data_IF_658834650630
#
_entry.id   IF_658834650630
#
_cell.length_a   1.000
_cell.length_b   1.000
_cell.length_c   1.000
_cell.angle_alpha   90.00
_cell.angle_beta   90.00
_cell.angle_gamma   90.00
#
_symmetry.space_group_name_H-M   'P 1'
#
loop_
_entity.id
_entity.type
_entity.pdbx_description
1 polymer ?
#
# COMPACT_ATOMS: atom_id res chain seq x y z
N UNK A 1 48.10 -16.63 40.75
CA UNK A 1 47.02 -14.79 40.34
C UNK A 1 46.00 -14.70 39.26
N UNK A 2 45.39 -15.79 39.22
CA UNK A 2 44.26 -16.30 38.03
C UNK A 2 42.97 -15.17 38.62
N UNK A 3 42.42 -14.48 39.40
CA UNK A 3 41.65 -14.02 39.64
C UNK A 3 41.07 -12.51 39.07
N UNK A 4 42.26 -11.96 38.82
CA UNK A 4 42.48 -10.82 38.15
C UNK A 4 42.40 -10.35 36.86
N UNK A 5 42.32 -12.07 35.53
CA UNK A 5 42.07 -11.69 34.51
C UNK A 5 40.73 -11.41 34.31
N UNK A 6 39.62 -12.95 35.09
CA UNK A 6 38.36 -13.28 34.88
C UNK A 6 37.66 -12.13 35.09
N UNK A 7 38.02 -11.18 36.46
CA UNK A 7 37.28 -10.27 36.32
C UNK A 7 37.40 -9.40 35.26
N UNK A 8 38.51 -8.94 34.77
CA UNK A 8 38.48 -7.99 34.10
C UNK A 8 38.30 -7.88 32.79
N UNK A 9 37.72 -9.78 32.21
CA UNK A 9 36.88 -10.27 30.84
C UNK A 9 35.54 -10.15 31.40
N UNK A 10 34.78 -10.17 32.73
CA UNK A 10 33.70 -10.13 33.40
C UNK A 10 33.30 -8.57 33.24
N UNK A 11 34.12 -7.48 33.27
CA UNK A 11 33.94 -6.05 33.03
C UNK A 11 33.55 -5.64 31.92
N UNK A 12 34.81 -6.08 31.05
CA UNK A 12 34.77 -5.94 29.88
C UNK A 12 33.38 -6.68 28.51
N UNK A 13 32.83 -7.58 28.51
CA UNK A 13 31.85 -8.30 28.56
C UNK A 13 30.34 -7.28 28.93
N UNK A 14 30.40 -6.80 30.48
CA UNK A 14 29.66 -5.88 30.95
C UNK A 14 29.13 -4.84 29.79
N UNK A 15 30.50 -4.00 30.15
CA UNK A 15 30.26 -2.67 29.26
C UNK A 15 30.17 -2.45 27.41
N UNK A 16 30.46 -4.37 26.80
CA UNK A 16 29.95 -4.34 25.33
C UNK A 16 28.78 -4.74 25.67
N UNK A 17 27.58 -5.27 26.41
CA UNK A 17 26.76 -5.43 26.62
C UNK A 17 25.73 -4.57 26.96
N UNK A 18 25.89 -3.27 27.57
CA UNK A 18 25.29 -2.44 27.68
C UNK A 18 25.04 -1.36 26.59
N UNK A 19 26.86 -1.40 26.02
CA UNK A 19 26.74 -0.42 24.52
C UNK A 19 26.01 -1.00 23.25
N UNK A 20 25.72 -2.03 23.26
CA UNK A 20 24.92 -2.90 22.15
C UNK A 20 23.36 -2.67 22.61
N UNK A 21 23.06 -2.55 23.87
CA UNK A 21 21.50 -2.19 24.21
C UNK A 21 21.34 -1.14 23.65
N UNK A 22 22.19 0.22 23.92
CA UNK A 22 21.94 1.43 23.71
C UNK A 22 21.84 2.00 22.61
N UNK A 23 22.58 1.03 21.39
CA UNK A 23 22.97 1.19 20.23
C UNK A 23 21.66 0.73 19.27
N UNK A 24 21.31 -0.87 20.16
CA UNK A 24 20.05 -1.48 19.81
C UNK A 24 18.11 -0.57 19.87
N UNK A 25 18.48 0.02 21.24
CA UNK A 25 17.13 1.35 21.28
C UNK A 25 17.58 2.47 20.22
N UNK A 26 18.36 2.43 19.78
CA UNK A 26 18.53 4.01 18.46
C UNK A 26 18.42 3.79 17.40
N UNK A 27 18.41 2.33 17.21
CA UNK A 27 18.55 1.69 15.29
C UNK A 27 16.91 1.43 15.32
N UNK A 28 15.73 1.11 15.84
CA UNK A 28 15.15 0.27 16.20
C UNK A 28 13.94 1.65 15.93
N UNK A 29 14.19 2.80 16.40
CA UNK A 29 13.11 3.89 15.93
C UNK A 29 13.30 4.34 14.45
N UNK A 30 13.82 4.75 13.68
CA UNK A 30 14.57 5.01 12.48
C UNK A 30 13.53 4.51 11.38
N UNK A 31 13.24 2.87 11.71
CA UNK A 31 12.67 2.45 10.28
C UNK A 31 11.41 2.36 10.56
N UNK A 32 10.17 3.16 11.69
CA UNK A 32 8.73 2.96 11.68
C UNK A 32 8.53 4.24 10.81
N UNK A 33 9.13 5.41 11.10
CA UNK A 33 8.81 6.68 10.60
C UNK A 33 9.02 6.81 9.40
N UNK A 34 9.08 6.12 8.42
CA UNK A 34 9.57 6.41 7.22
C UNK A 34 8.33 5.69 6.46
N UNK A 35 7.39 6.80 5.95
CA UNK A 35 6.35 6.37 4.25
C UNK A 35 4.17 6.35 4.85
N UNK A 36 4.48 6.79 5.89
CA UNK A 36 2.92 7.22 6.05
C UNK A 36 2.05 7.20 5.19
N UNK A 37 2.21 8.49 4.04
CA UNK A 37 1.63 8.58 2.73
C UNK A 37 1.93 8.24 1.45
N UNK A 38 2.62 6.71 1.48
CA UNK A 38 2.83 5.63 0.68
C UNK A 38 2.22 4.29 0.92
N UNK A 39 1.91 4.13 1.84
CA UNK A 39 1.18 2.83 2.65
C UNK A 39 0.03 2.05 1.93
N UNK A 40 -0.83 2.77 1.12
CA UNK A 40 -1.96 2.52 1.09
C UNK A 40 -2.25 3.09 -0.64
N UNK A 41 -1.80 2.49 -1.85
CA UNK A 41 -1.99 2.59 -3.18
C UNK A 41 -3.08 2.03 -3.34
N UNK A 42 -3.30 0.80 -2.85
CA UNK A 42 -3.83 -0.36 -3.16
C UNK A 42 -5.56 0.40 -2.76
N UNK A 43 -6.01 0.91 -2.14
CA UNK A 43 -7.13 1.25 -1.93
C UNK A 43 -7.86 2.81 -1.97
N UNK A 44 -6.21 3.64 -2.07
CA UNK A 44 -6.65 4.83 -3.32
C UNK A 44 -6.84 4.12 -4.21
N UNK A 45 -6.37 3.74 -4.95
CA UNK A 45 -6.73 2.97 -6.14
C UNK A 45 -7.98 2.37 -6.49
N UNK A 46 -8.32 1.67 -5.44
CA UNK A 46 -9.50 1.02 -5.36
C UNK A 46 -11.10 1.86 -4.96
N UNK A 47 -10.88 2.96 -4.43
CA UNK A 47 -11.98 3.71 -4.38
C UNK A 47 -12.36 5.11 -5.25
N UNK A 48 -10.95 5.04 -5.90
CA UNK A 48 -11.04 5.83 -6.95
C UNK A 48 -11.42 5.09 -8.40
N UNK A 49 -10.98 3.78 -8.08
CA UNK A 49 -11.57 3.02 -9.69
C UNK A 49 -13.03 2.89 -9.54
N UNK A 50 -13.62 2.30 -8.04
CA UNK A 50 -14.91 2.39 -8.37
C UNK A 50 -15.92 2.80 -8.43
N UNK A 51 -15.82 4.35 -8.25
CA UNK A 51 -16.44 5.81 -8.53
C UNK A 51 -16.27 6.23 -10.63
N UNK A 52 -15.03 5.67 -10.35
CA UNK A 52 -15.17 6.04 -11.91
C UNK A 52 -16.08 4.98 -12.53
N UNK A 53 -15.67 3.24 -12.64
CA UNK A 53 -16.46 2.17 -12.78
C UNK A 53 -18.00 2.42 -12.78
N UNK A 54 -18.65 2.97 -11.48
CA UNK A 54 -20.17 3.51 -11.87
C UNK A 54 -20.14 4.12 -12.91
N UNK A 55 -19.74 5.36 -12.75
CA UNK A 55 -19.90 6.59 -13.46
C UNK A 55 -19.90 6.01 -15.63
N UNK A 56 -18.86 4.76 -15.67
CA UNK A 56 -19.04 4.53 -16.82
C UNK A 56 -20.51 3.55 -17.21
N UNK A 57 -20.33 2.45 -15.88
CA UNK A 57 -21.38 1.38 -15.87
C UNK A 57 -22.68 2.04 -15.92
N UNK A 58 -23.22 3.64 -15.49
CA UNK A 58 -24.25 4.54 -16.18
C UNK A 58 -24.33 4.80 -17.33
N UNK A 59 -23.38 5.58 -17.94
CA UNK A 59 -23.60 5.71 -19.19
C UNK A 59 -24.12 4.97 -20.10
N UNK A 60 -22.91 3.68 -20.10
CA UNK A 60 -23.00 2.36 -20.55
C UNK A 60 -24.57 2.01 -20.49
N UNK A 61 -24.93 2.37 -19.48
CA UNK A 61 -26.31 1.69 -19.20
C UNK A 61 -27.83 2.42 -20.14
N UNK A 62 -26.85 3.62 -19.84
CA UNK A 62 -28.18 4.52 -20.61
C UNK A 62 -27.90 4.20 -21.88
N UNK A 63 -26.71 4.43 -22.80
CA UNK A 63 -26.48 4.43 -23.92
C UNK A 63 -27.09 3.05 -24.66
N UNK A 64 -27.03 1.57 -24.36
CA UNK A 64 -26.73 0.31 -24.97
C UNK A 64 -27.38 -1.05 -23.80
N UNK A 65 -28.27 -0.15 -22.87
CA UNK A 65 -28.96 -0.91 -21.67
C UNK A 65 -27.93 -2.28 -21.32
N UNK A 66 -28.56 -3.31 -20.90
CA UNK A 66 -28.25 -4.43 -20.30
C UNK A 66 -26.55 -5.05 -20.99
N UNK A 67 -26.45 -4.19 -22.45
CA UNK A 67 -24.93 -5.29 -23.01
C UNK A 67 -23.97 -5.10 -22.45
N UNK A 68 -23.06 -6.31 -22.53
CA UNK A 68 -21.54 -6.15 -22.15
C UNK A 68 -20.73 -5.32 -22.59
N UNK A 69 -20.41 -3.81 -22.63
CA UNK A 69 -19.58 -3.52 -23.51
C UNK A 69 -18.64 -3.04 -22.97
N UNK A 70 -18.17 -3.18 -22.24
CA UNK A 70 -16.80 -3.05 -21.36
C UNK A 70 -15.77 -3.83 -21.65
N UNK A 71 -14.94 -2.89 -22.73
CA UNK A 71 -14.03 -3.24 -23.58
C UNK A 71 -12.60 -3.03 -22.88
N UNK A 72 -12.54 -2.02 -22.32
CA UNK A 72 -10.94 -1.22 -21.58
C UNK A 72 -11.27 -0.57 -20.48
N UNK A 73 -10.95 -0.75 -19.14
CA UNK A 73 -10.36 -0.20 -18.57
C UNK A 73 -9.55 1.16 -17.98
N UNK A 74 -9.98 2.63 -18.53
CA UNK A 74 -8.91 3.55 -18.29
C UNK A 74 -7.75 3.58 -17.76
N UNK A 75 -6.50 3.72 -17.84
CA UNK A 75 -5.38 4.14 -17.33
C UNK A 75 -5.52 4.89 -15.68
N UNK A 76 -5.12 4.74 -14.78
CA UNK A 76 -5.30 5.58 -13.96
C UNK A 76 -4.56 7.12 -13.73
N UNK A 77 -4.70 7.98 -12.99
CA UNK A 77 -3.69 9.02 -13.43
C UNK A 77 -2.50 8.60 -12.61
N UNK A 78 -1.15 8.86 -14.01
CA UNK A 78 0.19 8.60 -12.96
C UNK A 78 0.78 9.91 -12.62
N UNK A 79 1.29 10.32 -11.24
CA UNK A 79 1.84 11.45 -10.43
C UNK A 79 3.30 10.71 -10.60
N UNK A 80 4.01 11.85 -11.19
CA UNK A 80 5.74 11.82 -10.86
C UNK A 80 6.17 11.57 -9.32
N UNK A 81 5.28 12.02 -8.22
CA UNK A 81 5.42 12.19 -6.72
C UNK A 81 5.41 10.79 -5.99
N UNK A 82 4.46 9.72 -6.82
CA UNK A 82 3.95 8.44 -6.40
C UNK A 82 5.73 7.54 -6.46
N UNK A 83 5.51 6.90 -5.48
CA UNK A 83 6.97 5.84 -5.43
C UNK A 83 6.32 4.59 -6.30
N UNK A 84 7.25 3.87 -6.95
CA UNK A 84 7.03 3.26 -8.22
C UNK A 84 5.90 1.97 -7.20
N UNK A 85 6.51 1.52 -6.33
CA UNK A 85 5.41 0.71 -5.01
C UNK A 85 3.74 1.18 -4.94
N UNK A 86 3.83 2.46 -4.62
CA UNK A 86 2.03 2.96 -4.71
C UNK A 86 1.96 2.73 -6.00
N UNK A 87 2.47 3.60 -7.10
CA UNK A 87 1.88 2.90 -8.52
C UNK A 87 1.32 1.98 -8.63
N UNK A 88 2.09 0.91 -8.64
CA UNK A 88 1.56 -0.51 -9.16
C UNK A 88 0.81 -0.57 -8.23
N UNK A 89 0.88 -1.12 -7.10
CA UNK A 89 -0.60 -0.77 -5.92
C UNK A 89 -1.81 -0.13 -6.72
N UNK A 90 -1.86 0.76 -6.95
CA UNK A 90 -2.66 1.98 -7.00
C UNK A 90 -3.26 1.17 -8.64
N UNK A 91 -2.72 1.07 -9.60
CA UNK A 91 -3.47 0.44 -10.92
C UNK A 91 -3.65 -0.66 -10.88
N UNK A 92 -3.38 -1.83 -9.63
CA UNK A 92 -4.00 -3.07 -9.32
C UNK A 92 -5.68 -2.48 -8.29
N UNK A 93 -5.55 -2.18 -7.39
CA UNK A 93 -6.60 -1.02 -7.09
C UNK A 93 -7.54 -0.77 -7.41
N UNK A 94 -6.86 0.12 -8.24
CA UNK A 94 -7.81 0.49 -9.36
C UNK A 94 -8.56 -0.27 -10.32
N UNK A 95 -7.73 -0.31 -11.16
CA UNK A 95 -8.36 -2.03 -12.00
C UNK A 95 -9.78 -2.80 -11.17
N UNK A 96 -8.99 -3.24 -10.21
CA UNK A 96 -10.18 -3.98 -8.89
C UNK A 96 -11.73 -3.16 -9.07
N UNK A 97 -11.33 -2.33 -8.30
CA UNK A 97 -12.27 -1.02 -7.82
C UNK A 97 -13.43 -0.74 -9.01
N UNK A 98 -12.85 -0.57 -10.40
CA UNK A 98 -13.54 -0.04 -11.72
C UNK A 98 -14.45 -1.30 -12.20
N UNK A 99 -13.88 -2.66 -12.10
CA UNK A 99 -14.73 -3.80 -12.86
C UNK A 99 -16.17 -3.75 -11.11
N UNK A 100 -15.40 -3.37 -9.97
CA UNK A 100 -16.24 -3.74 -8.74
C UNK A 100 -17.78 -2.60 -9.02
N UNK A 101 -17.19 -1.63 -9.12
CA UNK A 101 -18.20 -0.27 -9.41
C UNK A 101 -19.14 -0.57 -10.52
N UNK A 102 -18.40 -0.75 -11.82
CA UNK A 102 -18.92 -1.18 -13.19
C UNK A 102 -20.04 -1.86 -13.42
N UNK A 103 -19.84 -3.01 -12.44
CA UNK A 103 -20.60 -4.64 -12.60
C UNK A 103 -21.98 -4.21 -11.32
N UNK A 104 -22.16 -3.56 -10.20
CA UNK A 104 -22.97 -2.55 -9.72
C UNK A 104 -23.96 -2.21 -10.29
N UNK A 105 -23.64 -0.87 -11.08
CA UNK A 105 -24.41 -0.21 -11.87
C UNK A 105 -24.83 -1.24 -12.95
N UNK A 106 -24.48 -2.50 -13.57
CA UNK A 106 -24.95 -3.42 -14.22
C UNK A 106 -25.60 -4.06 -13.81
N UNK A 107 -25.90 -4.49 -12.88
CA UNK A 107 -26.55 -5.25 -11.91
C UNK A 107 -28.04 -4.40 -11.26
N UNK A 108 -28.15 -3.27 -11.42
CA UNK A 108 -28.50 -2.26 -11.33
C UNK A 108 -29.50 -1.41 -12.58
N UNK A 109 -29.07 -1.37 -13.75
CA UNK A 109 -29.50 -1.47 -15.14
C UNK A 109 -30.36 -2.29 -15.52
N UNK A 110 -30.24 -4.15 -14.87
CA UNK A 110 -31.55 -4.73 -15.20
C UNK A 110 -32.73 -5.23 -14.52
N UNK A 111 -32.80 -3.94 -13.75
CA UNK A 111 -34.42 -3.46 -12.92
C UNK A 111 -34.98 -2.41 -13.79
#
# INVERSE_FOLDING_TARGET
MICNKFDRIRKTLAILLVLCFLLSVSAASVSAAGSTKNKDGYNDGYRKGYKDGRTQGQKDCIKYGIREILSKIPLPPNDYRWTKYYKDNFIKGHRKGYIDGYNVIRYECLK
#
